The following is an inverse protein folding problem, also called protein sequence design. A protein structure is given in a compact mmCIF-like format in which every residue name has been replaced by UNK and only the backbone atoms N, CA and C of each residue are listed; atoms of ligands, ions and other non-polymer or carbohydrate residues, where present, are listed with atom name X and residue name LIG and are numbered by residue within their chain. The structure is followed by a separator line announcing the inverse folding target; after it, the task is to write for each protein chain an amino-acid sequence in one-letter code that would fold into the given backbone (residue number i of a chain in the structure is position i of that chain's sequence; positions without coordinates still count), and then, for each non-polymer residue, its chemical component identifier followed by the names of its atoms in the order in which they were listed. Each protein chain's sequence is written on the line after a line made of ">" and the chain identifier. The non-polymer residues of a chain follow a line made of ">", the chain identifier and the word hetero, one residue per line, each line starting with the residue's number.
data_IF_001145810328
#
_entry.id   IF_001145810328
#
_cell.length_a   1.000
_cell.length_b   1.000
_cell.length_c   1.000
_cell.angle_alpha   90.00
_cell.angle_beta   90.00
_cell.angle_gamma   90.00
#
_symmetry.space_group_name_H-M   'P 1'
#
loop_
_entity.id
_entity.type
_entity.pdbx_description
1 polymer ?
#
# COMPACT_ATOMS: atom_id res chain seq x y z
N UNK A 1 12.64 -8.07 0.09
CA UNK A 1 11.22 -6.58 0.71
C UNK A 1 11.69 -5.30 -0.55
N UNK A 2 10.57 -5.09 -1.51
CA UNK A 2 10.71 -4.37 -2.63
C UNK A 2 11.01 -2.60 -1.72
N UNK A 3 11.61 -1.78 -2.37
CA UNK A 3 11.38 -0.42 -1.52
C UNK A 3 10.73 0.47 -2.77
N UNK A 4 10.08 1.45 -2.19
CA UNK A 4 9.57 2.67 -3.33
C UNK A 4 9.76 3.79 -2.34
N UNK A 5 10.62 4.12 -3.70
CA UNK A 5 10.46 5.72 -3.37
C UNK A 5 9.21 6.68 -3.81
N UNK A 6 9.05 7.80 -2.84
CA UNK A 6 8.22 8.55 -3.34
C UNK A 6 8.66 9.84 -3.65
N UNK A 7 8.44 10.12 -4.47
CA UNK A 7 8.72 11.54 -5.70
C UNK A 7 8.79 12.72 -4.43
N UNK A 8 9.20 13.84 -4.62
CA UNK A 8 8.92 14.83 -4.43
C UNK A 8 7.57 15.68 -4.86
N UNK A 9 7.46 15.27 -6.25
CA UNK A 9 5.82 15.60 -6.94
C UNK A 9 5.21 15.22 -6.43
N UNK A 10 5.29 13.65 -6.16
CA UNK A 10 3.86 13.02 -6.06
C UNK A 10 2.78 13.20 -5.11
N UNK A 11 1.69 13.59 -5.86
CA UNK A 11 0.45 13.58 -4.35
C UNK A 11 0.20 12.57 -3.66
N UNK A 12 0.24 12.60 -2.14
CA UNK A 12 -0.07 12.10 -0.89
C UNK A 12 -1.71 12.12 -0.84
N UNK A 13 -1.89 10.80 -1.18
CA UNK A 13 -3.72 11.15 -1.13
C UNK A 13 -3.95 10.28 0.40
N UNK A 14 -4.76 11.26 1.15
CA UNK A 14 -5.21 10.54 2.22
C UNK A 14 -6.56 11.21 2.37
N UNK A 15 -7.33 10.54 2.94
CA UNK A 15 -8.91 10.57 2.97
C UNK A 15 -9.30 10.78 4.15
N UNK A 16 -9.35 12.53 4.81
CA UNK A 16 -10.25 13.17 5.76
C UNK A 16 -11.57 13.22 5.96
N UNK A 17 -12.34 12.30 6.72
CA UNK A 17 -13.38 12.67 7.29
C UNK A 17 -13.65 11.36 8.36
N UNK A 18 -13.95 10.39 7.63
CA UNK A 18 -14.31 8.74 8.64
C UNK A 18 -13.28 7.54 7.71
N UNK A 19 -12.40 8.08 6.60
CA UNK A 19 -12.11 6.98 6.09
C UNK A 19 -10.91 6.71 6.32
N UNK A 20 -10.04 7.31 7.49
CA UNK A 20 -8.77 7.07 8.10
C UNK A 20 -7.75 7.82 7.81
N UNK A 21 -6.55 8.11 7.94
CA UNK A 21 -5.66 9.08 7.68
C UNK A 21 -4.07 8.21 7.20
N UNK A 22 -4.47 7.56 7.02
CA UNK A 22 -3.30 6.28 5.92
C UNK A 22 -2.63 6.76 4.92
N UNK A 23 -1.44 7.30 5.00
CA UNK A 23 -0.69 8.06 3.43
C UNK A 23 -0.75 6.77 2.86
N UNK A 24 -1.19 7.24 1.62
CA UNK A 24 -0.83 6.41 0.20
C UNK A 24 -0.59 7.60 -0.46
N UNK A 25 0.51 6.75 -1.87
CA UNK A 25 0.67 7.44 -2.90
C UNK A 25 0.71 6.40 -4.27
N UNK A 26 0.77 7.15 -5.38
CA UNK A 26 0.99 6.08 -6.99
C UNK A 26 1.88 6.87 -7.64
N UNK A 27 3.03 5.83 -7.44
CA UNK A 27 4.37 5.71 -8.16
C UNK A 27 4.45 4.53 -9.47
N UNK A 28 3.97 5.65 -10.48
CA UNK A 28 4.12 4.82 -11.91
C UNK A 28 3.09 4.10 -11.47
N UNK A 29 3.11 2.61 -11.73
CA UNK A 29 1.60 1.66 -11.87
C UNK A 29 1.74 1.00 -10.48
N UNK A 30 2.23 1.82 -9.14
CA UNK A 30 2.15 0.93 -7.71
C UNK A 30 1.46 1.80 -7.37
N UNK A 31 0.87 1.30 -6.44
CA UNK A 31 0.18 2.20 -5.17
C UNK A 31 1.13 1.47 -3.88
N UNK A 32 1.57 2.57 -3.15
CA UNK A 32 2.28 2.32 -1.72
C UNK A 32 1.58 2.81 -1.00
N UNK A 33 0.88 2.04 0.57
CA UNK A 33 0.48 2.44 1.48
C UNK A 33 1.50 2.15 2.31
N UNK A 34 1.47 3.65 3.24
CA UNK A 34 2.28 3.80 4.51
C UNK A 34 1.53 3.12 5.95
N UNK A 35 2.30 2.65 6.87
CA UNK A 35 1.68 1.83 7.78
C UNK A 35 1.72 3.07 8.97
N UNK A 36 0.24 3.52 9.65
CA UNK A 36 0.04 4.80 9.88
C UNK A 36 0.31 4.28 11.81
N UNK A 37 -0.45 3.20 12.17
CA UNK A 37 -0.67 3.29 13.89
C UNK A 37 -0.59 1.68 13.98
N UNK A 38 -0.17 0.96 13.37
CA UNK A 38 0.17 -0.72 13.42
C UNK A 38 0.68 -1.36 12.28
N UNK A 39 0.16 -2.40 12.03
CA UNK A 39 0.72 -3.45 11.26
C UNK A 39 0.02 -3.38 10.09
N UNK A 40 -0.50 -2.37 9.38
CA UNK A 40 -2.06 -2.05 8.27
C UNK A 40 -1.41 -2.50 6.78
N UNK A 41 0.12 -2.79 6.71
CA UNK A 41 0.46 -3.26 5.53
C UNK A 41 0.51 -4.78 5.49
N UNK A 42 0.59 -5.50 6.89
CA UNK A 42 0.32 -7.10 7.16
C UNK A 42 -0.59 -7.40 7.26
N UNK A 43 -1.43 -6.58 7.57
CA UNK A 43 -2.51 -7.29 7.65
C UNK A 43 -3.64 -6.95 6.08
N UNK A 44 -3.30 -6.31 5.13
CA UNK A 44 -3.52 -6.27 3.88
C UNK A 44 -3.13 -7.41 3.03
N UNK A 45 -1.83 -7.75 3.10
CA UNK A 45 -0.93 -8.53 2.80
C UNK A 45 -1.57 -9.82 3.11
N UNK A 46 -1.55 -9.87 4.69
CA UNK A 46 -2.27 -11.20 4.87
C UNK A 46 -4.06 -11.34 4.10
N UNK A 47 -4.09 -10.62 4.03
CA UNK A 47 -5.79 -11.02 3.60
C UNK A 47 -5.63 -11.08 2.18
N UNK A 48 -4.74 -10.04 1.46
CA UNK A 48 -4.44 -11.20 -0.09
C UNK A 48 -4.09 -12.58 -0.21
N UNK A 49 -3.41 -12.74 0.65
CA UNK A 49 -2.49 -14.78 0.84
C UNK A 49 -3.79 -15.22 1.31
N UNK A 50 -4.99 -14.80 1.93
CA UNK A 50 -5.88 -15.87 2.10
C UNK A 50 -6.65 -15.59 0.89
N UNK A 51 -7.58 -14.71 0.27
CA UNK A 51 -7.87 -14.42 -1.34
C UNK A 51 -7.27 -15.40 -1.87
N UNK A 52 -5.75 -14.98 -1.86
CA UNK A 52 -5.37 -16.01 -3.20
C UNK A 52 -5.42 -17.98 -2.95
N UNK A 53 -6.09 -18.03 -1.84
CA UNK A 53 -6.19 -19.55 -1.23
C UNK A 53 -7.38 -20.14 -1.25
N UNK A 54 -8.04 -19.11 -1.51
CA UNK A 54 -9.97 -19.58 -1.85
C UNK A 54 -10.21 -19.78 -2.81
N UNK A 55 -11.31 -19.62 -3.14
CA UNK A 55 -12.42 -20.14 -4.23
C UNK A 55 -12.09 -18.74 -5.80
N UNK A 56 -11.91 -17.51 -5.22
CA UNK A 56 -11.60 -16.51 -6.20
C UNK A 56 -10.78 -16.53 -7.00
N UNK A 57 -11.28 -15.64 -8.33
CA UNK A 57 -10.39 -15.77 -9.01
C UNK A 57 -9.18 -14.55 -8.87
N UNK A 58 -8.11 -14.36 -9.24
CA UNK A 58 -7.40 -13.21 -9.09
C UNK A 58 -7.75 -11.85 -9.83
N UNK A 59 -8.82 -11.62 -10.49
CA UNK A 59 -9.77 -10.52 -10.92
C UNK A 59 -10.29 -10.10 -9.76
N UNK A 60 -10.55 -10.98 -8.65
CA UNK A 60 -11.73 -10.32 -7.57
C UNK A 60 -11.29 -9.91 -6.40
N UNK A 61 -9.83 -9.30 -6.39
CA UNK A 61 -9.22 -9.55 -5.29
C UNK A 61 -7.78 -8.38 -5.53
N UNK A 62 -7.35 -7.90 -5.06
CA UNK A 62 -5.73 -7.29 -4.94
C UNK A 62 -4.58 -8.08 -4.29
N UNK A 63 -3.67 -8.40 -5.20
CA UNK A 63 -2.35 -8.67 -4.15
C UNK A 63 -1.66 -7.54 -3.98
N UNK A 64 -1.26 -7.85 -2.72
CA UNK A 64 -0.56 -6.51 -2.03
C UNK A 64 0.96 -7.45 -1.75
N UNK A 65 1.93 -6.98 -1.27
CA UNK A 65 2.96 -7.23 -1.02
C UNK A 65 3.89 -6.26 -0.06
N UNK A 66 4.96 -6.68 0.59
CA UNK A 66 5.42 -5.83 2.01
C UNK A 66 6.56 -5.06 1.31
N UNK A 67 6.69 -3.93 1.61
CA UNK A 67 7.53 -3.04 1.36
C UNK A 67 7.94 -1.84 2.24
N UNK A 68 9.16 -1.24 1.79
CA UNK A 68 10.07 0.00 2.80
C UNK A 68 9.66 0.86 1.65
N UNK A 69 9.07 2.17 2.53
CA UNK A 69 8.54 3.08 2.00
C UNK A 69 9.66 4.37 2.18
N UNK A 70 10.49 4.99 1.29
CA UNK A 70 11.25 6.25 1.26
C UNK A 70 10.81 7.20 0.51
N UNK A 71 10.33 8.09 1.92
CA UNK A 71 9.64 9.67 1.53
C UNK A 71 11.07 10.45 0.93
N UNK A 72 10.49 11.92 0.32
CA UNK A 72 11.62 12.69 -0.49
C UNK A 72 12.37 13.45 0.67
N UNK A 73 12.26 13.07 2.20
CA UNK A 73 12.70 13.66 3.11
C UNK A 73 14.02 12.86 3.55
N UNK A 74 13.81 11.55 3.20
CA UNK A 74 14.64 10.42 3.33
C UNK A 74 14.48 9.31 5.11
N UNK A 75 12.66 9.87 4.85
CA UNK A 75 12.53 8.97 6.13
C UNK A 75 12.07 7.64 5.35
N UNK A 76 12.48 6.51 5.67
CA UNK A 76 12.16 5.41 6.16
C UNK A 76 10.40 5.08 6.56
N UNK A 77 10.20 4.11 5.77
CA UNK A 77 9.13 3.81 6.84
C UNK A 77 8.57 2.28 5.69
N UNK A 78 7.90 1.04 6.90
CA UNK A 78 7.44 0.08 6.12
C UNK A 78 5.95 0.10 5.65
N UNK A 79 4.74 -0.57 4.61
CA UNK A 79 4.01 -0.53 4.33
C UNK A 79 4.03 -1.66 3.07
N UNK A 80 2.72 -1.88 2.48
CA UNK A 80 2.75 -2.33 1.64
C UNK A 80 2.12 -2.19 -0.09
N UNK A 81 2.59 -2.57 -1.08
CA UNK A 81 2.31 -1.92 -1.99
C UNK A 81 1.09 -2.89 -3.07
N UNK A 82 0.72 -2.49 -4.16
CA UNK A 82 -0.05 -3.17 -5.05
C UNK A 82 -0.01 -2.23 -6.35
N UNK A 83 0.08 -3.21 -7.52
CA UNK A 83 -0.18 -2.86 -8.91
C UNK A 83 -1.69 -2.01 -9.34
N UNK A 84 -2.82 -2.65 -8.86
CA UNK A 84 -3.96 -2.58 -9.02
C UNK A 84 -4.19 -1.74 -7.34
N UNK A 85 -4.92 -0.57 -7.40
CA UNK A 85 -5.95 -0.21 -6.43
C UNK A 85 -7.19 -0.06 -6.85
N UNK A 86 -8.33 -1.03 -6.34
CA UNK A 86 -9.71 -1.19 -6.96
C UNK A 86 -9.60 -1.08 -4.85
N UNK A 87 -10.70 0.37 -5.25
CA UNK A 87 -11.08 1.18 -3.80
C UNK A 87 -12.97 0.17 -3.69
#
# INVERSE_FOLDING_TARGET
>A
METIHIPADTVRIISTSSKGDQSKWRVGDKWGKQNTRGYEGQAEVLASLVMAHSTLQETDYVMYHPCEIILPDGEKSLGCYSHDFKA
#
